data_IF_466162512990
#
_entry.id   IF_466162512990
#
_cell.length_a   1.000
_cell.length_b   1.000
_cell.length_c   1.000
_cell.angle_alpha   90.00
_cell.angle_beta   90.00
_cell.angle_gamma   90.00
#
_symmetry.space_group_name_H-M   'P 1'
#
loop_
_entity.id
_entity.type
_entity.pdbx_description
1 polymer ?
#
# COMPACT_ATOMS: atom_id res chain seq x y z
N UNK A 1 -8.08 -13.24 -1.18
CA UNK A 1 -8.11 -12.24 -1.26
C UNK A 1 -8.25 -12.00 -3.35
N UNK A 2 -8.30 -11.11 -4.18
CA UNK A 2 -8.29 -11.65 -5.65
C UNK A 2 -7.42 -10.83 -6.12
N UNK A 3 -6.64 -11.93 -6.83
CA UNK A 3 -5.44 -11.17 -7.82
C UNK A 3 -5.49 -10.16 -8.15
N UNK A 4 -6.60 -9.83 -8.59
CA UNK A 4 -6.79 -8.83 -9.46
C UNK A 4 -7.07 -7.00 -8.93
N UNK A 5 -8.10 -7.19 -7.88
CA UNK A 5 -8.01 -6.31 -6.75
C UNK A 5 -6.56 -6.13 -6.11
N UNK A 6 -5.59 -7.26 -5.68
CA UNK A 6 -4.75 -7.00 -5.26
C UNK A 6 -3.76 -6.31 -6.24
N UNK A 7 -3.60 -6.57 -7.20
CA UNK A 7 -2.70 -5.77 -8.35
C UNK A 7 -2.97 -4.38 -8.49
N UNK A 8 -4.32 -4.03 -8.41
CA UNK A 8 -5.15 -2.72 -8.15
C UNK A 8 -4.21 -1.82 -7.73
N UNK A 9 -4.25 -2.59 -6.21
CA UNK A 9 -4.12 -1.54 -4.67
C UNK A 9 -2.35 -1.07 -4.71
N UNK A 10 -1.61 -2.16 -5.12
CA UNK A 10 -0.22 -2.10 -5.88
C UNK A 10 -0.17 -1.49 -6.72
N UNK A 11 -0.52 -0.98 -7.80
CA UNK A 11 -0.68 0.01 -9.11
C UNK A 11 -1.09 1.46 -8.66
N UNK A 12 -1.99 1.31 -7.84
CA UNK A 12 -2.38 2.59 -7.11
C UNK A 12 -1.41 3.02 -6.00
N UNK A 13 -0.82 2.61 -5.19
CA UNK A 13 -0.40 3.20 -4.05
C UNK A 13 0.95 3.23 -4.75
N UNK A 14 1.81 2.40 -5.45
CA UNK A 14 2.83 2.68 -6.60
C UNK A 14 2.88 4.19 -7.20
N UNK A 15 1.86 4.82 -7.51
CA UNK A 15 1.25 6.02 -8.73
C UNK A 15 1.02 6.90 -7.49
N UNK A 16 0.51 6.93 -6.38
CA UNK A 16 -0.25 7.82 -5.66
C UNK A 16 1.25 8.05 -4.65
N UNK A 17 2.03 7.63 -4.57
CA UNK A 17 3.36 7.84 -3.52
C UNK A 17 4.27 8.08 -4.41
N UNK A 18 4.60 7.78 -5.77
CA UNK A 18 5.66 7.36 -6.48
C UNK A 18 6.46 6.53 -5.87
N UNK A 19 6.67 5.74 -5.70
CA UNK A 19 7.33 4.52 -4.89
C UNK A 19 8.72 4.22 -6.16
N UNK A 20 10.03 4.45 -5.81
CA UNK A 20 10.76 4.00 -6.74
C UNK A 20 11.50 2.47 -6.76
N UNK A 21 10.28 1.74 -6.26
CA UNK A 21 10.91 0.45 -5.98
C UNK A 21 9.51 -0.53 -6.24
N UNK A 22 9.63 -1.57 -5.79
CA UNK A 22 8.61 -2.84 -6.10
C UNK A 22 7.74 -2.78 -4.61
N UNK A 23 6.71 -2.85 -4.52
CA UNK A 23 6.18 -3.19 -3.73
C UNK A 23 4.83 -4.97 -3.59
N UNK A 24 4.66 -5.31 -2.15
CA UNK A 24 3.78 -6.56 -2.21
C UNK A 24 2.99 -6.05 -1.42
N UNK A 25 1.58 -6.54 -1.43
CA UNK A 25 0.59 -6.30 -0.76
C UNK A 25 0.50 -7.87 0.57
N UNK A 26 0.48 -8.02 1.28
CA UNK A 26 0.43 -8.60 2.79
C UNK A 26 -0.80 -8.91 3.44
N UNK A 27 -1.20 -8.03 3.66
CA UNK A 27 -2.68 -7.81 4.14
C UNK A 27 -3.77 -6.49 3.97
N UNK A 28 -4.99 -6.56 3.91
CA UNK A 28 -5.89 -5.79 4.26
C UNK A 28 -6.59 -5.79 5.47
N UNK A 29 -7.00 -4.85 5.90
CA UNK A 29 -7.62 -4.54 7.50
C UNK A 29 -8.53 -3.39 6.93
N UNK A 30 -9.92 -3.37 6.12
CA UNK A 30 -10.36 -2.21 6.06
C UNK A 30 -9.98 -1.28 5.24
N UNK A 31 -9.62 -0.11 5.57
CA UNK A 31 -8.70 1.04 5.02
C UNK A 31 -7.21 1.20 5.15
N UNK A 32 -6.94 -0.29 5.74
CA UNK A 32 -5.27 -0.33 5.75
C UNK A 32 -4.75 -1.29 4.97
N UNK A 33 -3.47 -1.26 4.48
CA UNK A 33 -2.86 -1.72 3.84
C UNK A 33 -0.92 -2.17 4.02
N UNK A 34 -0.88 -3.29 4.39
CA UNK A 34 0.39 -4.21 5.03
C UNK A 34 0.40 -4.07 3.89
N UNK A 35 2.14 -3.45 3.07
CA UNK A 35 2.83 -3.25 2.43
C UNK A 35 4.44 -3.59 2.84
N UNK A 36 4.89 -4.82 1.90
CA UNK A 36 6.57 -5.09 1.78
C UNK A 36 6.99 -4.69 0.59
N UNK A 37 8.54 -3.83 0.61
CA UNK A 37 8.90 -3.41 -0.07
C UNK A 37 10.30 -4.42 -0.34
N UNK A 38 10.12 -4.25 -2.13
CA UNK A 38 11.61 -5.27 -2.44
C UNK A 38 12.94 -5.05 -1.21
N UNK A 39 12.96 -4.66 -0.25
CA UNK A 39 14.24 -4.38 0.55
C UNK A 39 13.94 -4.79 1.93
N UNK A 40 12.50 -5.84 1.78
CA UNK A 40 12.41 -6.33 3.21
C UNK A 40 11.54 -5.79 4.48
N UNK A 41 11.42 -4.09 4.03
CA UNK A 41 10.42 -3.61 4.78
C UNK A 41 9.09 -3.56 4.93
N UNK A 42 8.37 -3.62 5.84
CA UNK A 42 6.98 -3.68 6.15
C UNK A 42 6.99 -1.87 6.07
N UNK A 43 5.46 -1.78 5.68
CA UNK A 43 4.54 -0.51 5.73
C UNK A 43 3.14 -0.56 5.36
N UNK A 44 2.65 0.10 6.95
CA UNK A 44 1.08 0.17 6.84
C UNK A 44 0.86 1.35 5.83
N UNK A 45 -0.15 1.45 5.02
CA UNK A 45 -0.89 2.32 4.07
C UNK A 45 -2.13 2.65 4.76
N UNK A 46 -2.27 3.66 4.83
CA UNK A 46 -4.14 3.97 4.74
C UNK A 46 -4.63 4.37 3.54
N UNK A 47 -6.13 4.12 3.42
CA UNK A 47 -6.50 4.78 2.34
C UNK A 47 -7.57 6.07 3.02
N UNK A 48 -7.51 7.28 2.27
CA UNK A 48 -8.85 7.87 3.05
C UNK A 48 -8.67 8.94 1.44
N UNK A 49 -9.55 9.54 0.88
CA UNK A 49 -10.19 10.36 -0.06
C UNK A 49 -9.06 10.10 -1.01
N UNK A 50 -9.65 8.89 -1.86
CA UNK A 50 -8.60 8.16 -2.82
C UNK A 50 -7.06 8.96 -2.76
N UNK A 51 -6.22 8.61 -1.44
CA UNK A 51 -4.68 8.74 -1.25
C UNK A 51 -4.29 7.63 -0.01
N UNK A 52 -2.95 7.35 -0.38
CA UNK A 52 -2.68 6.78 0.35
C UNK A 52 -1.35 7.13 1.22
N UNK A 53 -1.85 7.35 2.50
CA UNK A 53 -0.68 8.10 3.50
C UNK A 53 -0.20 6.80 4.20
N UNK A 54 1.28 6.69 4.75
CA UNK A 54 1.49 6.15 6.06
C UNK A 54 0.99 6.22 7.08
N UNK A 55 1.14 5.17 7.96
CA UNK A 55 -0.10 5.27 9.16
C UNK A 55 0.87 6.26 10.42
N UNK A 56 2.10 6.44 9.84
CA UNK A 56 3.14 7.12 10.69
C UNK A 56 2.54 8.86 10.23
N UNK A 57 2.17 9.10 9.57
CA UNK A 57 1.88 10.78 8.84
C UNK A 57 0.59 10.87 9.56
N UNK A 58 -0.06 10.11 10.30
CA UNK A 58 -1.46 10.60 10.84
C UNK A 58 -1.48 10.32 11.86
N UNK A 59 -0.46 9.95 12.42
CA UNK A 59 0.02 10.54 14.08
C UNK A 59 0.35 11.69 14.21
#
# INVERSE_FOLDING_TARGET
MDPIEEKKIVEEILENRRLPYSIELLDIEGDKYTIRNNFGSTVVYQKKDDNYYLEIELD
#
